data_IF_342992892741
#
_entry.id   IF_342992892741
#
_cell.length_a   1.000
_cell.length_b   1.000
_cell.length_c   1.000
_cell.angle_alpha   90.00
_cell.angle_beta   90.00
_cell.angle_gamma   90.00
#
_symmetry.space_group_name_H-M   'P 1'
#
loop_
_entity.id
_entity.type
_entity.pdbx_description
1 polymer ?
#
# COMPACT_ATOMS: atom_id res chain seq x y z
N UNK A 1 17.41 -28.40 9.44
CA UNK A 1 17.18 -27.70 8.12
C UNK A 1 17.54 -27.58 7.50
N UNK A 2 17.29 -27.71 6.03
CA UNK A 2 18.83 -28.49 4.84
C UNK A 2 18.37 -26.51 4.26
N UNK A 3 19.86 -26.52 3.50
CA UNK A 3 20.34 -25.44 2.81
C UNK A 3 19.85 -24.54 1.79
N UNK A 4 19.25 -26.08 1.29
CA UNK A 4 18.33 -25.23 0.07
C UNK A 4 17.01 -24.80 1.01
N UNK A 5 16.25 -25.19 1.62
CA UNK A 5 14.67 -24.58 1.91
C UNK A 5 15.46 -23.29 3.46
N UNK A 6 16.73 -22.55 3.34
CA UNK A 6 17.29 -21.61 3.62
C UNK A 6 17.37 -20.20 2.87
N UNK A 7 18.15 -21.01 1.59
CA UNK A 7 18.35 -20.12 0.36
C UNK A 7 16.69 -19.75 -0.69
N UNK A 8 15.78 -20.87 -0.45
CA UNK A 8 14.57 -20.56 -1.04
C UNK A 8 13.54 -18.81 0.09
N UNK A 9 13.44 -19.41 1.22
CA UNK A 9 13.11 -18.29 2.20
C UNK A 9 13.75 -16.99 2.35
N UNK A 10 15.34 -16.84 1.76
CA UNK A 10 15.95 -15.62 1.13
C UNK A 10 15.57 -15.32 0.14
N UNK A 11 15.39 -15.94 -1.07
CA UNK A 11 15.20 -15.51 -2.11
C UNK A 11 13.30 -14.88 -2.09
N UNK A 12 12.48 -16.06 -1.56
CA UNK A 12 11.16 -15.36 -1.05
C UNK A 12 11.00 -14.04 -0.44
N UNK A 13 11.94 -14.23 0.59
CA UNK A 13 11.66 -12.60 1.43
C UNK A 13 12.19 -11.43 0.16
N UNK A 14 13.34 -11.64 -0.45
CA UNK A 14 13.67 -10.37 -1.58
C UNK A 14 12.43 -10.38 -2.58
N UNK A 15 12.01 -11.04 -2.93
CA UNK A 15 11.19 -11.24 -3.92
C UNK A 15 10.09 -10.35 -3.45
N UNK A 16 9.54 -10.52 -2.35
CA UNK A 16 8.25 -10.13 -1.37
C UNK A 16 8.91 -8.23 -1.46
N UNK A 17 10.04 -7.82 -1.07
CA UNK A 17 10.33 -7.19 -0.71
C UNK A 17 10.60 -6.23 -1.79
N UNK A 18 10.98 -6.53 -2.72
CA UNK A 18 10.91 -6.08 -4.29
C UNK A 18 9.74 -5.60 -4.58
N UNK A 19 9.32 -6.96 -4.73
CA UNK A 19 7.70 -6.68 -4.77
C UNK A 19 6.75 -4.85 -4.35
N UNK A 20 6.89 -5.17 -3.16
CA UNK A 20 6.47 -3.79 -2.45
C UNK A 20 6.76 -2.95 -2.61
N UNK A 21 8.42 -2.73 -2.43
CA UNK A 21 8.86 -1.40 -3.16
C UNK A 21 8.55 -0.85 -4.63
N UNK A 22 8.41 -1.60 -5.63
CA UNK A 22 8.03 -1.31 -6.68
C UNK A 22 6.80 -0.53 -7.26
N UNK A 23 5.78 -0.49 -6.09
CA UNK A 23 4.31 0.00 -5.90
C UNK A 23 4.36 1.33 -5.87
N UNK A 24 3.47 1.79 -6.34
CA UNK A 24 3.03 3.26 -6.23
C UNK A 24 1.83 3.44 -6.36
N UNK A 25 1.32 4.26 -5.12
CA UNK A 25 -0.24 4.61 -5.04
C UNK A 25 -0.28 6.31 -5.41
N UNK A 26 -1.58 6.35 -5.66
CA UNK A 26 -2.21 7.73 -5.92
C UNK A 26 -3.32 7.11 -4.67
N UNK A 27 -3.48 8.39 -4.04
CA UNK A 27 -4.40 8.42 -2.94
C UNK A 27 -5.30 9.67 -2.75
N UNK A 28 -6.42 9.74 -2.96
CA UNK A 28 -7.40 10.88 -3.14
C UNK A 28 -8.08 11.34 -1.80
N UNK A 29 -8.00 11.91 -1.04
CA UNK A 29 -9.05 12.55 0.21
C UNK A 29 -10.26 12.79 -0.01
N UNK A 30 -10.93 13.00 0.15
CA UNK A 30 -12.24 13.55 -0.62
C UNK A 30 -12.58 14.45 0.76
N UNK A 31 -12.53 15.82 1.00
CA UNK A 31 -13.35 16.48 2.32
C UNK A 31 -14.69 16.97 2.28
N UNK A 32 -15.51 17.26 3.15
CA UNK A 32 -16.57 17.92 2.69
C UNK A 32 -16.61 19.44 2.42
N UNK A 33 -15.57 19.93 2.48
CA UNK A 33 -14.77 21.40 2.02
C UNK A 33 -14.07 21.54 1.00
N UNK A 34 -13.91 22.57 0.38
CA UNK A 34 -13.00 22.58 -0.98
C UNK A 34 -11.68 22.34 -1.26
N UNK A 35 -11.19 21.64 0.25
CA UNK A 35 -9.81 21.07 -0.22
C UNK A 35 -9.75 19.75 -0.93
N UNK A 36 -10.29 19.15 -1.48
CA UNK A 36 -9.84 17.67 -1.92
C UNK A 36 -7.96 18.11 -2.15
N UNK A 37 -7.62 16.56 -1.24
CA UNK A 37 -6.25 16.17 -1.45
C UNK A 37 -6.08 15.00 -2.21
N UNK A 38 -4.36 15.10 -3.10
CA UNK A 38 -4.03 14.19 -3.37
C UNK A 38 -2.55 14.01 -2.79
N UNK A 39 -2.21 12.73 -2.95
CA UNK A 39 -0.69 12.14 -2.11
C UNK A 39 -0.49 10.91 -3.16
N UNK A 40 0.75 11.13 -3.93
CA UNK A 40 1.98 10.40 -4.42
C UNK A 40 2.55 9.79 -3.41
N UNK A 41 2.16 8.45 -3.37
CA UNK A 41 2.92 7.61 -2.20
C UNK A 41 3.48 6.68 -2.99
N UNK A 42 4.97 7.07 -2.90
CA UNK A 42 6.37 5.75 -3.86
C UNK A 42 6.79 4.69 -2.69
N UNK A 43 6.29 3.83 -2.86
CA UNK A 43 6.98 2.41 -1.45
C UNK A 43 8.21 2.43 -1.52
N UNK A 44 8.92 2.67 -2.84
CA UNK A 44 10.38 2.67 -2.17
C UNK A 44 11.22 3.42 -1.42
N UNK A 45 10.59 4.71 -0.75
CA UNK A 45 10.68 5.79 0.32
C UNK A 45 10.65 4.92 1.41
N UNK A 46 10.40 3.69 1.47
CA UNK A 46 9.80 3.18 2.95
C UNK A 46 10.48 1.79 2.94
N UNK A 47 9.80 1.59 4.79
CA UNK A 47 10.74 0.02 5.35
C UNK A 47 10.06 -1.33 5.18
N UNK A 48 8.58 -0.40 4.98
CA UNK A 48 7.46 -1.62 5.39
C UNK A 48 6.14 -1.23 4.25
N UNK A 49 5.69 -2.52 3.92
CA UNK A 49 4.63 -2.52 3.24
C UNK A 49 2.96 -1.54 3.41
N UNK A 50 3.08 -0.67 2.75
CA UNK A 50 1.62 0.63 3.55
C UNK A 50 2.49 0.89 4.08
N UNK A 51 3.62 1.48 5.11
CA UNK A 51 3.90 2.04 5.79
C UNK A 51 2.90 3.68 5.80
N UNK A 52 2.64 3.88 5.00
CA UNK A 52 2.34 5.34 4.89
C UNK A 52 0.90 5.64 5.69
N UNK A 53 -0.05 4.35 4.80
CA UNK A 53 -1.13 4.25 5.53
C UNK A 53 -1.29 3.87 6.79
N UNK A 54 -0.10 3.20 7.51
CA UNK A 54 -0.39 3.02 9.08
C UNK A 54 -0.41 3.71 9.90
N UNK A 55 1.25 4.87 9.30
CA UNK A 55 1.06 6.16 9.67
C UNK A 55 0.10 6.87 10.03
N UNK A 56 -1.51 6.93 9.29
CA UNK A 56 -2.61 6.98 9.31
C UNK A 56 -3.24 6.78 9.78
N UNK A 57 -3.06 5.28 10.69
CA UNK A 57 -4.44 4.54 11.42
C UNK A 57 -5.26 3.72 10.30
N UNK A 58 -4.95 3.48 9.28
CA UNK A 58 -5.49 2.52 8.37
C UNK A 58 -5.92 1.02 9.07
N UNK A 59 -7.02 0.71 9.07
CA UNK A 59 -7.35 -0.52 9.96
C UNK A 59 -6.36 -1.70 9.36
N UNK A 60 -6.83 -2.82 9.81
CA UNK A 60 -5.84 -3.97 9.11
C UNK A 60 -6.52 -4.48 8.03
N UNK A 61 -8.22 -4.38 7.98
CA UNK A 61 -8.74 -4.88 7.19
C UNK A 61 -8.48 -4.40 5.77
N UNK A 62 -8.70 -2.64 5.91
CA UNK A 62 -8.20 -2.00 4.91
C UNK A 62 -6.73 -2.28 4.27
N UNK A 63 -6.13 -2.14 5.49
CA UNK A 63 -4.89 -2.36 4.11
C UNK A 63 -4.50 -3.72 3.72
N UNK A 64 -5.13 -4.83 4.21
CA UNK A 64 -5.12 -6.01 3.41
C UNK A 64 -5.99 -6.05 2.09
N UNK A 65 -6.97 -5.49 2.28
CA UNK A 65 -7.59 -4.76 1.11
C UNK A 65 -6.62 -4.11 -0.08
N UNK A 66 -6.26 -3.30 0.28
CA UNK A 66 -4.56 -2.49 -0.35
C UNK A 66 -4.09 -3.26 -1.03
N UNK A 67 -3.20 -4.28 -0.04
CA UNK A 67 -2.12 -5.09 -0.51
C UNK A 67 -2.47 -6.05 -1.26
N UNK A 68 -3.84 -6.27 -1.91
CA UNK A 68 -4.15 -7.09 -2.32
C UNK A 68 -4.35 -6.58 -4.12
N UNK A 69 -4.58 -5.25 -4.15
CA UNK A 69 -4.54 -4.64 -5.27
C UNK A 69 -3.78 -4.86 -6.27
N UNK A 70 -4.41 -4.78 -8.02
CA UNK A 70 -3.36 -4.74 -9.10
C UNK A 70 -3.52 -3.55 -9.53
N UNK A 71 -2.61 -3.66 -10.25
CA UNK A 71 -2.26 -2.42 -11.08
C UNK A 71 -3.58 -1.65 -11.65
N UNK A 72 -3.57 -0.33 -11.87
CA UNK A 72 -4.54 0.15 -12.25
C UNK A 72 -5.75 0.15 -11.86
N UNK A 73 -6.17 -0.99 -10.63
CA UNK A 73 -7.35 -0.87 -9.39
C UNK A 73 -7.60 0.18 -9.05
N UNK A 74 -8.51 0.45 -8.36
CA UNK A 74 -9.18 1.41 -7.79
C UNK A 74 -10.04 1.10 -6.81
N UNK A 75 -9.33 1.54 -5.42
CA UNK A 75 -11.25 1.32 -3.93
C UNK A 75 -10.87 2.80 -3.85
N UNK A 76 -12.15 2.69 -2.73
CA UNK A 76 -12.66 3.63 -2.43
C UNK A 76 -12.69 3.26 -0.83
N UNK A 77 -12.62 4.00 0.25
CA UNK A 77 -12.56 3.37 1.35
C UNK A 77 -13.20 4.40 2.55
N UNK A 78 -14.00 4.25 3.41
CA UNK A 78 -14.38 5.23 4.26
C UNK A 78 -13.38 5.35 5.12
N UNK A 79 -12.87 6.15 5.28
CA UNK A 79 -11.99 6.38 6.49
C UNK A 79 -12.68 7.54 7.13
N UNK A 80 -12.76 7.20 8.78
CA UNK A 80 -13.73 8.08 9.64
C UNK A 80 -14.50 8.94 8.97
N UNK A 81 -14.75 10.16 8.68
CA UNK A 81 -15.76 11.32 8.13
C UNK A 81 -14.93 11.29 6.00
N UNK A 82 -14.13 10.93 6.12
CA UNK A 82 -13.72 11.10 5.01
C UNK A 82 -13.47 9.92 3.69
N UNK A 83 -13.81 10.45 2.13
CA UNK A 83 -14.05 9.32 1.75
C UNK A 83 -12.49 8.91 0.67
N UNK A 84 -11.80 8.03 1.24
CA UNK A 84 -10.16 7.84 0.42
C UNK A 84 -10.09 7.08 -0.55
N UNK A 85 -10.15 7.47 -1.98
CA UNK A 85 -9.42 6.76 -2.92
C UNK A 85 -8.41 6.54 -3.42
N UNK A 86 -7.88 5.27 -3.62
CA UNK A 86 -6.78 4.76 -3.90
C UNK A 86 -6.96 3.65 -5.25
N UNK A 87 -5.72 4.12 -5.66
CA UNK A 87 -4.99 3.76 -7.44
C UNK A 87 -3.79 3.31 -7.20
N UNK A 88 -3.80 1.59 -7.40
CA UNK A 88 -2.37 1.14 -7.34
C UNK A 88 -1.93 2.38 -8.94
N UNK A 89 -0.66 2.42 -9.00
CA UNK A 89 -0.05 2.95 -10.66
C UNK A 89 0.52 2.20 -11.12
N UNK A 90 1.38 1.53 -10.21
CA UNK A 90 2.49 0.52 -10.62
C UNK A 90 2.54 -0.93 -9.11
#
# INVERSE_FOLDING_TARGET
MSLSTAIFKIKTYFSTLLDFQSRIWVVHIFEDSITDQSFVINEDAFKEPLEWMRKRDYQSKMLERVDKMKISQVIEIQFEDKMHRLMRVK
#
